data_IF_888977397223
#
_entry.id   IF_888977397223
#
_cell.length_a   1.000
_cell.length_b   1.000
_cell.length_c   1.000
_cell.angle_alpha   90.00
_cell.angle_beta   90.00
_cell.angle_gamma   90.00
#
_symmetry.space_group_name_H-M   'P 1'
#
loop_
_entity.id
_entity.type
_entity.pdbx_description
1 polymer ?
#
# COMPACT_ATOMS: atom_id res chain seq x y z
N UNK A 1 -9.17 -39.04 7.33
CA UNK A 1 -8.92 -38.42 6.19
C UNK A 1 -9.45 -36.94 6.44
N UNK A 2 -8.73 -35.58 6.75
CA UNK A 2 -9.14 -34.46 7.49
C UNK A 2 -8.39 -33.19 5.96
N UNK A 3 -10.05 -32.30 5.35
CA UNK A 3 -9.37 -31.45 4.87
C UNK A 3 -9.37 -30.32 5.33
N UNK A 4 -8.40 -29.64 5.50
CA UNK A 4 -7.78 -28.51 5.93
C UNK A 4 -7.30 -27.29 5.24
N UNK A 5 -7.49 -26.31 5.53
CA UNK A 5 -6.49 -24.98 5.47
C UNK A 5 -5.77 -24.53 6.35
N UNK A 6 -4.05 -24.66 5.50
CA UNK A 6 -2.72 -24.46 6.77
C UNK A 6 -2.83 -22.73 6.70
N UNK A 7 -2.21 -22.35 7.33
CA UNK A 7 -1.22 -21.22 7.26
C UNK A 7 -0.44 -21.10 7.95
N UNK A 8 0.65 -20.71 7.84
CA UNK A 8 2.35 -20.29 8.63
C UNK A 8 2.65 -19.17 8.02
N UNK A 9 3.60 -18.39 8.86
CA UNK A 9 4.65 -18.00 8.17
C UNK A 9 6.15 -18.30 8.26
N UNK A 10 6.78 -17.85 7.38
CA UNK A 10 8.03 -18.90 6.90
C UNK A 10 9.26 -17.14 6.56
N UNK A 11 10.53 -17.45 7.05
CA UNK A 11 11.64 -16.21 6.44
C UNK A 11 11.29 -16.45 4.93
N UNK A 12 11.33 -15.36 4.44
CA UNK A 12 11.96 -15.66 2.70
C UNK A 12 13.57 -15.79 2.52
N UNK A 13 13.46 -17.23 2.41
CA UNK A 13 14.50 -17.57 1.96
C UNK A 13 14.70 -18.83 0.92
N UNK A 14 15.32 -18.85 -0.12
CA UNK A 14 15.47 -20.11 -1.03
C UNK A 14 15.42 -21.81 0.05
N UNK A 15 14.40 -22.13 -0.51
CA UNK A 15 14.29 -23.68 -0.89
C UNK A 15 12.93 -23.49 0.79
N UNK A 16 12.43 -22.58 1.79
CA UNK A 16 11.72 -22.75 2.48
C UNK A 16 9.85 -22.90 2.58
N UNK A 17 9.97 -22.71 1.15
CA UNK A 17 8.44 -23.51 1.00
C UNK A 17 8.53 -25.07 0.27
N UNK A 18 9.75 -25.49 0.01
CA UNK A 18 10.13 -26.62 -0.57
C UNK A 18 9.48 -28.10 1.29
N UNK A 19 10.43 -27.04 2.09
CA UNK A 19 10.65 -28.05 3.34
C UNK A 19 9.35 -28.06 3.66
N UNK A 20 8.59 -27.16 3.81
CA UNK A 20 6.96 -27.33 4.30
C UNK A 20 6.22 -28.22 3.77
N UNK A 21 6.32 -28.15 2.08
CA UNK A 21 5.81 -29.33 1.20
C UNK A 21 6.38 -30.03 1.34
N UNK A 22 7.72 -30.78 1.90
CA UNK A 22 8.12 -32.20 2.30
C UNK A 22 7.48 -32.52 3.51
N UNK A 23 7.45 -31.50 4.46
CA UNK A 23 6.63 -31.74 5.73
C UNK A 23 5.20 -32.52 5.49
N UNK A 24 4.53 -31.66 5.05
CA UNK A 24 3.20 -32.11 4.43
C UNK A 24 3.28 -33.61 4.11
N UNK A 25 3.93 -33.57 2.89
CA UNK A 25 3.81 -35.08 2.06
C UNK A 25 4.15 -35.91 3.16
N UNK A 26 5.15 -35.39 3.92
CA UNK A 26 5.60 -36.76 5.31
C UNK A 26 4.47 -37.26 6.00
N UNK A 27 3.54 -36.90 6.14
CA UNK A 27 2.39 -37.00 6.99
C UNK A 27 1.24 -37.71 6.17
N UNK A 28 1.52 -37.85 4.92
CA UNK A 28 0.72 -38.54 3.73
C UNK A 28 -0.47 -37.63 3.46
N UNK A 29 0.26 -36.03 3.57
CA UNK A 29 -0.50 -34.91 2.52
C UNK A 29 -0.71 -34.83 1.25
N UNK A 30 -1.85 -34.47 0.75
CA UNK A 30 -1.83 -33.88 -0.82
C UNK A 30 -2.54 -32.39 -0.28
N UNK A 31 -1.40 -31.84 -1.45
CA UNK A 31 -1.43 -30.58 -1.44
C UNK A 31 -2.48 -30.15 -2.58
N UNK A 32 -3.70 -29.77 -2.01
CA UNK A 32 -4.65 -29.04 -3.28
C UNK A 32 -4.84 -27.95 -3.78
N UNK A 33 -3.97 -27.35 -2.81
CA UNK A 33 -4.28 -25.54 -3.07
C UNK A 33 -2.89 -24.39 -2.36
N UNK A 34 -2.15 -23.71 -3.36
CA UNK A 34 -1.18 -23.12 -2.45
C UNK A 34 -1.09 -21.62 -2.56
N UNK A 35 -1.33 -20.23 -1.75
CA UNK A 35 -0.95 -19.47 -2.09
C UNK A 35 0.48 -18.93 -1.19
N UNK A 36 0.85 -18.13 -2.11
CA UNK A 36 2.04 -17.12 -1.20
C UNK A 36 2.15 -15.72 -0.74
N UNK A 37 1.87 -15.17 -0.04
CA UNK A 37 1.81 -13.65 -0.12
C UNK A 37 2.77 -12.88 1.05
N UNK A 38 4.25 -12.23 0.28
CA UNK A 38 4.52 -11.40 0.97
C UNK A 38 3.90 -10.98 2.20
N UNK A 39 4.48 -10.50 3.27
CA UNK A 39 4.75 -9.61 4.73
C UNK A 39 5.49 -9.11 5.57
N UNK A 40 5.44 -8.23 6.42
CA UNK A 40 6.66 -7.62 6.96
C UNK A 40 7.36 -8.90 7.28
N UNK A 41 7.34 -9.50 7.93
CA UNK A 41 7.90 -10.65 9.10
C UNK A 41 8.40 -11.64 8.20
N UNK A 42 8.79 -11.92 6.72
CA UNK A 42 8.60 -12.93 6.37
C UNK A 42 7.42 -12.92 5.04
N UNK A 43 7.30 -14.51 4.39
CA UNK A 43 6.27 -15.44 3.78
C UNK A 43 5.07 -15.46 4.04
N UNK A 44 4.06 -15.32 4.14
CA UNK A 44 2.37 -16.15 4.67
C UNK A 44 2.34 -17.11 3.55
N UNK A 45 1.94 -18.46 4.05
CA UNK A 45 2.27 -19.16 2.78
C UNK A 45 0.74 -19.67 3.73
N UNK A 46 -0.57 -19.94 2.21
CA UNK A 46 -1.84 -20.87 2.81
C UNK A 46 -1.46 -21.88 2.13
N UNK A 47 -2.39 -22.94 2.93
CA UNK A 47 -2.11 -24.39 2.23
C UNK A 47 -3.48 -24.80 2.29
N UNK A 48 -3.96 -25.19 0.86
CA UNK A 48 -5.42 -26.27 1.23
C UNK A 48 -5.13 -27.99 0.68
N UNK A 49 -5.13 -28.49 1.87
CA UNK A 49 -4.76 -30.09 2.01
C UNK A 49 -5.53 -31.20 2.20
N UNK A 50 -5.42 -32.16 1.86
CA UNK A 50 -6.19 -33.51 2.06
C UNK A 50 -4.93 -34.20 2.82
N UNK A 51 -5.15 -34.27 4.18
CA UNK A 51 -3.60 -34.74 5.08
C UNK A 51 -4.91 -36.08 6.31
N UNK A 52 -4.34 -37.17 6.08
CA UNK A 52 -4.82 -38.26 7.09
C UNK A 52 -4.29 -37.80 8.39
N UNK A 53 -2.98 -37.34 8.92
CA UNK A 53 -2.34 -37.40 10.06
C UNK A 53 -3.36 -35.91 10.71
N UNK A 54 -3.45 -36.55 12.22
CA UNK A 54 -3.99 -35.09 13.22
C UNK A 54 -3.15 -33.97 12.76
N UNK A 55 -4.37 -32.58 12.70
CA UNK A 55 -4.15 -31.22 13.09
C UNK A 55 -2.92 -30.98 13.99
N UNK A 56 -2.37 -31.52 15.25
CA UNK A 56 -1.40 -31.76 16.01
C UNK A 56 -0.07 -32.34 15.33
N UNK A 57 -0.29 -32.92 14.60
CA UNK A 57 1.11 -33.93 14.27
C UNK A 57 1.66 -33.07 12.84
N UNK A 58 0.57 -32.73 12.13
CA UNK A 58 0.45 -31.63 11.39
C UNK A 58 1.28 -30.21 11.67
N UNK A 59 0.80 -29.78 12.67
CA UNK A 59 1.25 -28.74 13.41
C UNK A 59 3.09 -28.85 13.68
N UNK A 60 3.23 -29.78 14.00
CA UNK A 60 4.58 -30.01 14.86
C UNK A 60 5.70 -30.34 13.48
N UNK A 61 5.18 -31.26 12.66
CA UNK A 61 6.12 -31.12 11.29
C UNK A 61 6.28 -29.82 10.42
N UNK A 62 5.08 -29.28 10.63
CA UNK A 62 5.37 -27.39 9.61
C UNK A 62 6.45 -26.77 10.67
N UNK A 63 6.23 -26.88 12.11
CA UNK A 63 7.03 -26.06 12.46
C UNK A 63 8.68 -26.33 12.64
N UNK A 64 8.61 -27.45 12.98
CA UNK A 64 10.04 -28.69 12.85
C UNK A 64 10.61 -27.70 11.53
N UNK A 65 9.64 -28.14 10.40
CA UNK A 65 10.40 -27.59 8.96
C UNK A 65 10.29 -25.85 8.71
N UNK A 66 10.72 -24.79 10.21
CA UNK A 66 10.49 -23.41 10.14
C UNK A 66 9.36 -22.68 10.23
N UNK A 67 7.98 -23.15 9.89
CA UNK A 67 6.80 -22.62 10.16
C UNK A 67 6.99 -22.22 11.40
N UNK A 68 6.51 -20.70 11.60
CA UNK A 68 6.22 -20.11 12.71
C UNK A 68 4.15 -19.50 12.42
N UNK A 69 3.38 -19.70 13.66
CA UNK A 69 2.42 -19.44 13.90
C UNK A 69 1.39 -20.25 13.00
N UNK A 70 1.96 -21.32 12.98
CA UNK A 70 1.25 -22.43 12.32
C UNK A 70 -0.36 -22.49 12.84
N UNK A 71 -1.13 -22.20 11.59
CA UNK A 71 -2.56 -22.49 12.05
C UNK A 71 -3.36 -23.58 11.29
N UNK A 72 -4.24 -23.93 11.84
CA UNK A 72 -4.54 -25.20 11.26
C UNK A 72 -6.42 -25.07 11.37
N UNK A 73 -7.34 -24.79 10.45
CA UNK A 73 -8.13 -25.20 10.73
C UNK A 73 -9.39 -26.37 9.24
N UNK A 74 -10.21 -27.14 9.62
CA UNK A 74 -11.47 -27.38 8.62
C UNK A 74 -11.37 -26.58 7.51
N UNK A 75 -10.92 -27.24 6.35
CA UNK A 75 -11.55 -26.36 4.91
C UNK A 75 -12.77 -27.03 4.82
N UNK A 76 -13.44 -26.17 3.08
CA UNK A 76 -14.37 -26.76 2.76
C UNK A 76 -14.06 -26.80 1.44
N UNK A 77 -15.03 -27.70 0.24
CA UNK A 77 -14.85 -27.61 -0.96
C UNK A 77 -14.62 -26.52 -1.96
N UNK A 78 -15.47 -25.42 -1.04
CA UNK A 78 -15.45 -24.56 -1.72
C UNK A 78 -14.14 -23.18 -1.98
N UNK A 79 -12.91 -23.76 -0.62
CA UNK A 79 -11.73 -23.50 -0.72
C UNK A 79 -10.81 -24.11 -1.80
N UNK A 80 -11.51 -24.74 -2.49
CA UNK A 80 -10.62 -25.03 -3.92
C UNK A 80 -10.84 -24.40 -5.04
N UNK A 81 -11.49 -23.08 -5.34
CA UNK A 81 -11.63 -22.16 -5.92
C UNK A 81 -10.73 -21.30 -5.87
N UNK A 82 -9.62 -21.22 -7.17
CA UNK A 82 -8.76 -20.24 -6.87
C UNK A 82 -9.06 -18.92 -6.90
N UNK A 83 -7.99 -18.12 -5.99
CA UNK A 83 -8.20 -16.69 -5.53
C UNK A 83 -8.75 -15.70 -6.45
N UNK A 84 -7.90 -16.08 -7.50
CA UNK A 84 -8.82 -14.65 -8.58
C UNK A 84 -9.90 -15.25 -8.87
N UNK A 85 -10.42 -16.13 -9.35
CA UNK A 85 -12.18 -16.60 -9.47
C UNK A 85 -12.43 -16.00 -8.32
N UNK A 86 -12.31 -16.40 -7.36
CA UNK A 86 -13.39 -16.43 -6.00
C UNK A 86 -13.52 -14.60 -6.13
N UNK A 87 -12.26 -13.79 -6.52
CA UNK A 87 -12.33 -12.23 -6.07
C UNK A 87 -12.82 -11.57 -7.21
N UNK A 88 -13.08 -12.30 -8.82
CA UNK A 88 -14.11 -11.30 -9.36
C UNK A 88 -15.05 -12.10 -9.47
N UNK A 89 -15.93 -13.57 -8.92
CA UNK A 89 -17.10 -13.30 -8.46
C UNK A 89 -17.60 -12.43 -6.86
N UNK A 90 -16.73 -11.83 -6.32
CA UNK A 90 -17.00 -10.92 -5.36
C UNK A 90 -17.27 -9.62 -5.68
N UNK A 91 -16.56 -9.36 -7.02
CA UNK A 91 -16.31 -8.26 -7.42
C UNK A 91 -17.75 -8.18 -8.35
N UNK A 92 -17.80 -8.92 -8.71
CA UNK A 92 -19.39 -8.97 -9.63
C UNK A 92 -20.85 -8.93 -8.62
N UNK A 93 -20.53 -9.32 -7.16
CA UNK A 93 -21.91 -9.39 -6.43
C UNK A 93 -21.70 -7.84 -5.93
N UNK A 94 -20.30 -7.17 -5.66
CA UNK A 94 -20.06 -5.80 -5.41
C UNK A 94 -21.03 -5.03 -5.97
N UNK A 95 -20.13 -4.75 -7.08
CA UNK A 95 -21.67 -3.99 -8.50
C UNK A 95 -22.76 -4.61 -8.41
N UNK A 96 -23.76 -5.42 -8.10
CA UNK A 96 -25.27 -5.56 -8.01
C UNK A 96 -25.88 -4.96 -6.34
N UNK A 97 -24.58 -5.07 -5.64
CA UNK A 97 -25.32 -4.80 -4.41
C UNK A 97 -24.17 -4.12 -3.35
N UNK A 98 -23.93 -2.77 -4.20
CA UNK A 98 -22.79 -1.76 -3.02
C UNK A 98 -22.60 -1.71 -1.59
N UNK A 99 -23.82 -1.64 -1.11
CA UNK A 99 -23.70 -1.65 0.27
C UNK A 99 -23.75 -2.93 1.25
N UNK A 100 -23.69 -3.59 0.41
CA UNK A 100 -23.38 -5.15 1.14
C UNK A 100 -21.35 -5.65 1.38
N UNK A 101 -20.48 -4.31 1.11
CA UNK A 101 -19.57 -4.25 1.27
C UNK A 101 -18.77 -4.82 2.22
N UNK A 102 -19.23 -4.77 3.30
CA UNK A 102 -18.98 -5.34 4.81
C UNK A 102 -18.87 -7.09 4.65
N UNK A 103 -19.81 -7.47 4.32
CA UNK A 103 -20.16 -8.60 4.23
C UNK A 103 -19.12 -9.76 3.06
N UNK A 104 -19.14 -8.35 2.05
CA UNK A 104 -18.17 -9.01 0.78
C UNK A 104 -16.46 -8.79 1.38
N UNK A 105 -16.25 -7.91 1.87
CA UNK A 105 -14.71 -8.27 2.16
C UNK A 105 -14.62 -9.21 3.58
N UNK A 106 -15.02 -9.34 4.02
CA UNK A 106 -15.60 -10.38 5.44
C UNK A 106 -15.42 -11.82 5.07
N UNK A 107 -16.14 -12.12 3.65
CA UNK A 107 -15.92 -13.00 2.64
C UNK A 107 -14.34 -13.21 2.37
N UNK A 108 -14.53 -12.31 1.37
CA UNK A 108 -12.95 -11.92 0.61
C UNK A 108 -12.01 -12.50 1.50
N UNK A 109 -11.71 -11.86 2.83
CA UNK A 109 -10.73 -12.10 3.41
C UNK A 109 -10.62 -12.97 4.72
N UNK A 110 -12.26 -13.71 4.74
CA UNK A 110 -12.01 -14.61 5.69
C UNK A 110 -12.40 -14.19 6.97
N UNK A 111 -12.59 -13.02 7.27
CA UNK A 111 -12.79 -12.69 8.62
C UNK A 111 -14.24 -13.14 9.17
N UNK A 112 -13.96 -13.18 10.53
CA UNK A 112 -14.84 -13.20 11.55
C UNK A 112 -15.90 -12.58 11.71
N UNK A 113 -15.63 -11.44 11.66
CA UNK A 113 -16.34 -10.31 11.85
C UNK A 113 -16.23 -8.95 10.73
N UNK A 114 -17.13 -8.50 9.90
CA UNK A 114 -16.69 -7.12 9.30
C UNK A 114 -18.12 -6.43 9.24
N UNK A 115 -17.85 -5.06 9.73
CA UNK A 115 -18.64 -3.79 10.19
C UNK A 115 -18.45 -2.79 9.77
N UNK A 116 -19.45 -1.56 9.19
CA UNK A 116 -19.42 -0.28 9.43
C UNK A 116 -18.87 0.20 10.59
N UNK A 117 -17.96 0.99 10.32
CA UNK A 117 -18.09 2.29 11.45
C UNK A 117 -17.76 3.89 11.15
N UNK A 118 -18.24 4.33 11.66
CA UNK A 118 -18.47 5.89 11.49
C UNK A 118 -17.55 6.81 12.61
N UNK A 119 -17.94 7.61 12.11
CA UNK A 119 -16.97 8.97 12.99
C UNK A 119 -15.34 8.93 12.97
N UNK A 120 -14.93 9.58 14.30
CA UNK A 120 -13.89 9.67 14.90
C UNK A 120 -12.91 8.43 15.05
N UNK A 121 -13.39 7.20 15.09
CA UNK A 121 -12.94 5.68 15.63
C UNK A 121 -12.69 5.06 14.02
N UNK A 122 -12.59 5.64 13.07
CA UNK A 122 -12.41 5.93 11.68
C UNK A 122 -11.65 6.51 11.37
N UNK A 123 -10.94 7.61 11.95
CA UNK A 123 -9.31 8.15 11.76
C UNK A 123 -9.69 9.33 12.77
N UNK A 124 -8.99 9.27 13.92
CA UNK A 124 -8.84 9.92 15.51
C UNK A 124 -7.22 9.16 16.20
N UNK A 125 -6.38 9.60 16.43
CA UNK A 125 -6.23 10.82 17.03
C UNK A 125 -4.94 12.21 16.14
N UNK A 126 -5.24 13.27 15.95
CA UNK A 126 -4.04 14.49 15.73
C UNK A 126 -5.06 15.03 16.77
N UNK A 127 -4.78 15.28 18.11
CA UNK A 127 -4.57 17.15 18.64
C UNK A 127 -4.07 18.07 17.76
N UNK A 128 -4.75 19.02 17.63
CA UNK A 128 -4.15 20.43 17.43
C UNK A 128 -3.83 20.68 18.54
N UNK A 129 -2.88 20.47 19.77
CA UNK A 129 -2.40 21.27 21.08
C UNK A 129 -1.09 20.41 21.11
N UNK A 130 0.11 21.68 20.98
CA UNK A 130 1.29 20.78 21.51
C UNK A 130 1.93 20.08 23.25
N UNK A 131 1.46 19.53 23.76
CA UNK A 131 2.24 19.16 24.77
C UNK A 131 2.51 17.31 24.43
N UNK A 132 3.58 17.05 24.51
CA UNK A 132 4.47 16.02 24.77
C UNK A 132 4.57 15.51 26.34
N UNK A 133 3.80 14.40 26.05
CA UNK A 133 4.02 13.37 27.96
C UNK A 133 5.23 12.44 27.40
N UNK A 134 6.08 12.18 27.96
CA UNK A 134 6.88 11.29 27.90
C UNK A 134 6.30 10.16 28.68
N UNK A 135 6.29 8.75 28.23
CA UNK A 135 5.90 7.71 29.04
C UNK A 135 5.48 6.37 28.66
N UNK A 136 4.76 6.55 27.64
CA UNK A 136 3.77 5.48 27.03
C UNK A 136 4.12 4.72 26.09
N UNK A 137 4.82 3.13 26.20
CA UNK A 137 5.34 2.10 25.48
C UNK A 137 3.87 2.32 24.39
N UNK A 138 3.98 1.93 23.03
CA UNK A 138 3.51 2.44 21.83
C UNK A 138 2.57 0.52 21.84
N UNK A 139 1.82 0.63 22.61
CA UNK A 139 1.28 -1.12 21.98
C UNK A 139 1.23 -1.07 20.61
N UNK A 140 1.64 -2.57 20.37
CA UNK A 140 1.35 -2.92 18.65
C UNK A 140 0.42 -2.86 18.27
N UNK A 141 -0.28 -2.64 17.21
CA UNK A 141 -1.42 -2.46 16.46
C UNK A 141 -2.30 -4.20 16.50
N UNK A 142 -3.26 -4.35 17.18
CA UNK A 142 -3.75 -6.06 16.95
C UNK A 142 -4.21 -6.38 15.80
N UNK A 143 -3.13 -6.78 14.75
CA UNK A 143 -2.46 -7.51 13.79
C UNK A 143 -3.89 -8.34 13.54
N UNK A 144 -4.65 -8.85 14.25
CA UNK A 144 -6.15 -9.30 13.80
C UNK A 144 -7.04 -8.60 13.70
N UNK A 145 -6.96 -7.34 13.32
CA UNK A 145 -7.93 -6.17 13.22
C UNK A 145 -7.72 -5.61 11.82
N UNK A 146 -8.16 -5.69 10.81
CA UNK A 146 -8.00 -4.41 9.50
C UNK A 146 -9.20 -3.90 9.93
N UNK A 147 -8.65 -2.20 9.74
CA UNK A 147 -10.13 -0.82 9.20
C UNK A 147 -9.34 -0.46 7.83
N UNK A 148 -10.66 -0.52 6.91
CA UNK A 148 -10.01 -0.25 5.29
C UNK A 148 -11.31 0.98 5.42
N UNK A 149 -10.57 1.90 5.18
CA UNK A 149 -11.14 3.50 5.07
C UNK A 149 -12.01 3.03 3.63
N UNK A 150 -13.18 3.84 3.71
CA UNK A 150 -14.50 3.71 2.18
C UNK A 150 -14.43 5.31 1.90
N UNK A 151 -14.84 6.18 3.00
CA UNK A 151 -14.84 7.75 3.30
C UNK A 151 -14.43 8.48 4.01
N UNK A 152 -14.50 9.74 3.94
CA UNK A 152 -14.18 10.59 4.82
C UNK A 152 -15.44 10.22 6.18
N UNK A 153 -14.43 9.52 6.91
CA UNK A 153 -15.37 9.21 8.29
C UNK A 153 -16.24 8.11 8.41
N UNK A 154 -15.65 7.03 7.44
CA UNK A 154 -16.41 6.20 7.51
C UNK A 154 -15.48 5.05 6.55
N UNK A 155 -15.14 3.64 7.65
CA UNK A 155 -14.44 2.46 7.54
C UNK A 155 -15.09 1.20 7.84
N UNK A 156 -14.78 0.27 7.52
CA UNK A 156 -15.02 -0.87 7.57
C UNK A 156 -13.98 -1.82 8.35
N UNK A 157 -14.53 -2.07 9.80
CA UNK A 157 -13.48 -2.90 10.71
C UNK A 157 -13.82 -4.19 10.28
N UNK A 158 -12.84 -5.12 9.90
CA UNK A 158 -12.88 -6.86 10.16
C UNK A 158 -11.87 -7.45 11.15
N UNK A 159 -12.26 -8.34 12.13
CA UNK A 159 -12.02 -8.96 12.60
C UNK A 159 -11.69 -10.26 12.98
N UNK A 160 -10.50 -11.05 12.36
CA UNK A 160 -10.49 -12.68 12.75
C UNK A 160 -9.17 -13.05 13.86
N UNK A 161 -10.05 -13.85 14.09
CA UNK A 161 -9.57 -15.03 14.98
C UNK A 161 -8.49 -15.28 15.57
N UNK A 162 -7.06 -14.66 16.00
CA UNK A 162 -5.89 -15.17 16.17
C UNK A 162 -4.65 -15.37 14.89
N UNK A 163 -5.23 -14.59 14.13
CA UNK A 163 -4.88 -14.87 12.91
C UNK A 163 -4.45 -13.51 12.30
N UNK A 164 -3.38 -13.13 12.07
CA UNK A 164 -3.20 -11.48 11.56
C UNK A 164 -3.38 -11.69 10.12
N UNK A 165 -3.83 -9.78 9.49
CA UNK A 165 -3.99 -9.92 8.23
C UNK A 165 -2.78 -9.12 7.56
N UNK A 166 -2.44 -9.51 6.83
CA UNK A 166 -1.04 -9.47 5.77
C UNK A 166 -1.24 -8.19 4.76
N UNK A 167 -0.23 -7.43 4.88
CA UNK A 167 -0.22 -6.27 3.38
C UNK A 167 -1.11 -6.60 2.10
N UNK A 168 -0.63 -8.07 2.00
CA UNK A 168 -1.23 -8.66 1.04
C UNK A 168 -2.97 -8.60 0.78
N UNK A 169 -3.64 -9.29 2.13
CA UNK A 169 -5.14 -8.96 2.53
C UNK A 169 -5.55 -7.59 2.14
N UNK A 170 -4.87 -6.90 3.58
CA UNK A 170 -5.48 -5.49 3.10
C UNK A 170 -4.98 -4.60 2.17
N UNK A 171 -4.96 -4.62 1.31
CA UNK A 171 -4.69 -3.92 -0.06
C UNK A 171 -5.49 -4.99 -1.53
N UNK A 172 -6.05 -5.98 -1.08
CA UNK A 172 -6.97 -6.65 -1.77
C UNK A 172 -8.39 -5.92 -1.27
N UNK A 173 -8.71 -5.69 0.06
CA UNK A 173 -10.06 -5.07 0.92
C UNK A 173 -9.74 -3.56 0.24
N UNK A 174 -8.74 -2.73 0.20
CA UNK A 174 -8.69 -1.53 0.01
C UNK A 174 -9.10 -1.82 -1.87
N UNK A 175 -8.70 -2.46 -2.63
CA UNK A 175 -8.94 -2.60 -4.23
C UNK A 175 -10.28 -2.53 -4.08
N UNK A 176 -10.66 -3.50 -3.42
CA UNK A 176 -12.41 -4.18 -3.44
C UNK A 176 -13.41 -2.63 -2.97
N UNK A 177 -13.00 -1.83 -2.24
CA UNK A 177 -14.06 -0.99 -1.88
C UNK A 177 -13.31 0.34 -2.59
N UNK A 178 -12.34 0.61 -3.59
CA UNK A 178 -12.11 1.32 -4.57
C UNK A 178 -13.03 1.01 -5.87
N UNK A 179 -13.38 -0.36 -6.08
CA UNK A 179 -14.27 -0.71 -7.16
C UNK A 179 -15.89 -0.31 -6.87
N UNK A 180 -15.93 -0.02 -5.53
CA UNK A 180 -17.58 0.12 -5.00
C UNK A 180 -17.52 1.56 -4.92
N UNK A 181 -16.88 2.66 -5.11
CA UNK A 181 -16.83 3.76 -5.02
C UNK A 181 -16.81 4.63 -6.08
N UNK A 182 -17.63 5.69 -6.34
CA UNK A 182 -17.52 6.58 -7.62
C UNK A 182 -16.19 6.64 -8.08
N UNK A 183 -16.42 7.02 -9.35
CA UNK A 183 -14.92 7.80 -9.81
C UNK A 183 -14.48 8.40 -9.14
N UNK A 184 -13.42 8.31 -8.90
CA UNK A 184 -13.13 9.77 -7.56
C UNK A 184 -13.20 11.48 -8.16
N UNK A 185 -14.03 12.24 -7.71
CA UNK A 185 -13.96 13.31 -8.28
C UNK A 185 -12.85 13.68 -7.72
N UNK A 186 -12.15 15.26 -8.14
CA UNK A 186 -10.84 15.86 -7.87
C UNK A 186 -11.43 16.38 -6.53
N UNK A 187 -10.81 15.89 -5.74
CA UNK A 187 -11.36 16.20 -3.80
C UNK A 187 -9.54 16.65 -3.93
N UNK A 188 -10.12 18.02 -2.50
CA UNK A 188 -9.60 18.36 -1.50
C UNK A 188 -7.80 18.48 -1.83
N UNK A 189 -7.13 18.16 -2.89
CA UNK A 189 -5.54 18.86 -3.11
C UNK A 189 -5.39 19.92 -3.71
N UNK A 190 -6.72 20.52 -4.17
CA UNK A 190 -6.75 21.85 -5.32
C UNK A 190 -6.72 23.08 -3.87
N UNK A 191 -5.60 23.99 -3.91
CA UNK A 191 -5.68 24.79 -3.11
C UNK A 191 -4.06 25.67 -3.38
N UNK A 192 -4.29 27.41 -2.53
CA UNK A 192 -2.89 27.54 -2.34
C UNK A 192 -1.97 26.92 -1.16
N UNK A 193 -0.81 26.46 -1.38
CA UNK A 193 0.22 26.30 -0.28
C UNK A 193 1.36 27.35 -0.14
N UNK A 194 1.06 27.81 1.29
CA UNK A 194 2.44 28.98 1.40
C UNK A 194 3.31 27.79 2.00
N UNK A 195 4.73 28.46 1.30
CA UNK A 195 6.08 27.74 1.88
C UNK A 195 6.44 28.58 2.76
N UNK A 196 7.62 27.68 3.39
CA UNK A 196 8.37 28.08 4.80
C UNK A 196 9.07 29.62 4.41
N UNK A 197 9.18 30.42 3.16
CA UNK A 197 9.89 31.29 2.74
C UNK A 197 8.52 32.54 2.24
N UNK A 198 7.70 31.78 2.40
CA UNK A 198 6.13 33.41 2.20
C UNK A 198 5.91 33.17 1.11
N UNK A 199 6.48 32.34 -0.05
CA UNK A 199 5.57 32.27 -1.30
C UNK A 199 4.58 31.50 -1.54
N UNK A 200 3.54 31.47 -2.12
CA UNK A 200 2.55 30.57 -2.65
C UNK A 200 2.43 30.43 -3.52
N UNK A 201 2.04 28.99 -3.59
CA UNK A 201 1.97 28.24 -5.13
C UNK A 201 0.56 27.65 -5.04
N UNK A 202 -0.52 27.21 -6.20
CA UNK A 202 -1.14 26.86 -6.51
C UNK A 202 -1.12 25.35 -6.81
N UNK A 203 -1.67 24.66 -5.85
CA UNK A 203 -1.21 23.01 -6.08
C UNK A 203 -2.41 22.77 -6.85
N UNK A 204 -3.11 22.12 -7.96
CA UNK A 204 -3.64 20.95 -8.95
C UNK A 204 -3.77 19.66 -9.60
N UNK A 205 -4.77 19.20 -9.59
CA UNK A 205 -4.68 17.81 -10.16
C UNK A 205 -3.77 18.09 -12.10
N UNK A 206 -2.76 17.52 -12.58
CA UNK A 206 -2.67 17.40 -13.60
C UNK A 206 -4.00 16.61 -14.48
N UNK A 207 -3.98 17.13 -15.38
CA UNK A 207 -4.65 16.72 -16.90
C UNK A 207 -3.64 17.35 -17.81
N UNK A 208 -4.89 16.65 -19.22
CA UNK A 208 -4.10 16.83 -20.32
C UNK A 208 -3.94 18.22 -20.94
N UNK A 209 -4.66 19.12 -20.33
CA UNK A 209 -4.54 20.65 -20.94
C UNK A 209 -3.20 21.27 -20.46
N UNK A 210 -2.37 20.53 -18.98
CA UNK A 210 -0.72 20.43 -19.01
C UNK A 210 -0.06 20.70 -20.11
N UNK A 211 -0.29 19.77 -20.88
CA UNK A 211 1.25 19.46 -22.05
C UNK A 211 1.87 20.45 -22.11
N UNK A 212 1.70 21.51 -22.37
CA UNK A 212 2.90 22.65 -23.03
C UNK A 212 3.57 22.86 -21.87
N UNK A 213 2.70 23.48 -20.38
CA UNK A 213 3.46 23.65 -19.37
C UNK A 213 4.27 22.88 -18.38
N UNK A 214 4.03 21.48 -18.65
CA UNK A 214 4.60 20.72 -18.35
C UNK A 214 6.51 20.12 -19.31
N UNK A 215 6.24 20.59 -20.84
CA UNK A 215 7.13 20.57 -21.17
C UNK A 215 7.95 21.92 -20.94
N UNK A 216 7.53 22.84 -20.55
CA UNK A 216 8.17 24.15 -20.22
C UNK A 216 8.48 24.01 -19.03
N UNK A 217 8.18 23.31 -17.90
CA UNK A 217 8.79 22.60 -16.78
C UNK A 217 10.07 22.43 -17.31
N UNK A 218 9.79 20.85 -17.86
CA UNK A 218 11.00 20.17 -17.85
C UNK A 218 12.01 20.61 -18.82
N UNK A 219 12.00 22.04 -19.33
CA UNK A 219 12.75 22.47 -20.50
C UNK A 219 14.10 23.08 -19.60
N UNK A 220 12.95 23.94 -18.09
CA UNK A 220 13.98 24.71 -17.44
C UNK A 220 14.56 24.06 -16.18
N UNK A 221 13.76 22.83 -16.05
CA UNK A 221 14.69 21.56 -15.33
C UNK A 221 16.31 21.55 -15.80
N UNK A 222 16.99 21.60 -14.28
CA UNK A 222 18.64 21.37 -15.30
C UNK A 222 18.70 19.61 -15.82
N UNK A 223 19.98 19.14 -16.22
CA UNK A 223 19.71 17.68 -16.19
C UNK A 223 20.06 16.96 -15.31
N UNK A 224 20.68 17.32 -14.18
CA UNK A 224 20.87 16.78 -12.91
C UNK A 224 19.53 16.63 -12.55
N UNK A 225 18.10 17.52 -12.47
CA UNK A 225 16.98 17.56 -11.58
C UNK A 225 16.40 16.69 -12.50
N UNK A 226 16.49 16.45 -14.00
CA UNK A 226 15.81 15.53 -14.86
C UNK A 226 15.94 13.83 -14.72
N UNK A 227 17.54 13.87 -14.47
CA UNK A 227 18.45 12.69 -14.26
C UNK A 227 17.66 12.31 -12.71
N UNK A 228 17.49 12.70 -12.05
CA UNK A 228 16.88 12.43 -10.49
C UNK A 228 15.88 11.78 -10.32
N UNK A 229 14.69 12.61 -11.12
CA UNK A 229 13.19 12.15 -11.49
C UNK A 229 13.51 11.06 -12.95
N UNK A 230 14.11 10.74 -13.61
CA UNK A 230 13.68 9.62 -14.59
C UNK A 230 15.20 8.72 -14.90
N UNK A 231 16.18 8.72 -14.07
CA UNK A 231 17.49 7.95 -14.05
C UNK A 231 18.02 8.15 -15.77
N UNK A 232 18.20 9.19 -16.00
CA UNK A 232 18.11 9.55 -17.72
C UNK A 232 18.25 11.28 -17.18
N UNK A 233 18.92 12.19 -18.15
CA UNK A 233 19.28 13.77 -18.13
C UNK A 233 18.26 13.57 -19.37
N UNK A 234 17.19 12.53 -19.80
CA UNK A 234 16.82 13.72 -21.20
C UNK A 234 15.99 14.28 -21.60
N UNK A 235 15.82 15.55 -23.04
CA UNK A 235 16.10 16.59 -22.57
C UNK A 235 14.33 17.35 -22.82
N UNK A 236 13.64 16.23 -23.20
CA UNK A 236 12.13 15.92 -23.40
C UNK A 236 11.27 15.11 -22.51
N UNK A 237 10.14 15.43 -22.26
CA UNK A 237 9.63 14.90 -21.46
C UNK A 237 8.85 13.75 -22.84
N UNK A 238 8.74 11.92 -22.39
CA UNK A 238 8.21 11.73 -23.71
C UNK A 238 6.22 11.72 -23.70
N UNK A 239 6.11 11.53 -24.95
CA UNK A 239 4.32 11.77 -25.09
C UNK A 239 3.57 11.12 -24.21
N UNK A 240 4.07 9.75 -24.46
CA UNK A 240 3.83 8.55 -23.46
C UNK A 240 3.76 8.59 -22.24
N UNK A 241 4.58 9.14 -21.63
CA UNK A 241 4.98 8.90 -20.25
C UNK A 241 3.96 10.42 -19.70
N UNK A 242 3.54 11.45 -20.54
CA UNK A 242 2.84 12.40 -19.92
C UNK A 242 1.61 12.08 -19.82
N UNK A 243 0.76 10.95 -20.91
CA UNK A 243 -0.29 10.56 -21.00
C UNK A 243 -0.11 9.41 -20.20
N UNK A 244 0.76 8.59 -19.74
CA UNK A 244 0.39 7.72 -18.34
C UNK A 244 0.23 8.46 -16.72
N UNK A 245 0.78 9.81 -16.95
CA UNK A 245 0.64 11.10 -15.68
C UNK A 245 -0.86 11.26 -15.62
N UNK A 246 -1.32 12.00 -16.81
CA UNK A 246 -2.63 12.10 -16.60
C UNK A 246 -3.85 11.03 -16.60
N UNK A 247 -3.28 9.28 -16.82
CA UNK A 247 -4.19 8.43 -16.62
C UNK A 247 -4.32 8.02 -15.12
N UNK A 248 -5.57 8.54 -15.06
CA UNK A 248 -5.77 8.36 -13.49
C UNK A 248 -6.58 7.11 -12.82
N UNK A 249 -6.76 5.99 -14.03
CA UNK A 249 -6.97 4.65 -13.82
C UNK A 249 -5.05 3.95 -12.97
N UNK A 250 -4.00 5.13 -13.72
CA UNK A 250 -2.84 4.35 -13.23
C UNK A 250 -2.17 4.99 -12.39
N UNK A 251 -2.63 6.70 -11.83
CA UNK A 251 -1.86 7.37 -10.66
C UNK A 251 -3.01 8.23 -10.08
N UNK A 252 -2.43 9.04 -9.29
CA UNK A 252 -2.79 11.14 -9.68
C UNK A 252 -1.32 11.21 -9.80
N UNK A 253 -1.77 12.36 -10.50
CA UNK A 253 -0.47 13.45 -10.70
C UNK A 253 -1.11 15.17 -10.04
N UNK A 254 -0.16 15.61 -9.60
CA UNK A 254 -0.70 16.92 -8.82
C UNK A 254 0.58 17.95 -9.88
N UNK A 255 0.20 19.38 -10.09
CA UNK A 255 1.46 20.10 -10.41
C UNK A 255 0.98 21.35 -9.91
N UNK A 256 1.77 21.53 -8.95
CA UNK A 256 2.07 23.47 -8.39
C UNK A 256 2.84 24.19 -9.24
N UNK A 257 1.52 25.47 -9.07
CA UNK A 257 2.06 26.35 -10.02
C UNK A 257 2.11 28.07 -9.22
N UNK A 258 2.86 28.79 -10.08
CA UNK A 258 3.49 30.06 -9.66
C UNK A 258 3.51 31.04 -10.64
N UNK A 259 2.67 32.23 -10.41
CA UNK A 259 2.29 33.14 -11.51
C UNK A 259 2.53 32.59 -13.02
N UNK A 260 1.86 31.74 -12.84
CA UNK A 260 1.02 31.34 -14.34
C UNK A 260 2.10 30.31 -15.21
N UNK A 261 2.88 30.00 -14.22
CA UNK A 261 4.00 29.00 -14.72
C UNK A 261 3.61 28.02 -13.73
N UNK A 262 3.93 26.85 -14.20
CA UNK A 262 3.87 25.23 -13.74
C UNK A 262 5.80 24.80 -13.25
N UNK A 263 5.79 25.09 -11.91
CA UNK A 263 7.24 24.57 -11.14
C UNK A 263 7.44 23.58 -10.55
N UNK A 264 6.47 22.88 -10.57
CA UNK A 264 6.96 21.23 -9.69
C UNK A 264 5.60 20.49 -10.17
N UNK A 265 5.96 19.07 -10.37
CA UNK A 265 4.90 18.10 -10.65
C UNK A 265 5.57 17.19 -9.89
N UNK A 266 4.45 16.45 -9.24
CA UNK A 266 4.62 15.03 -8.68
C UNK A 266 3.54 14.06 -8.77
N UNK A 267 3.80 12.40 -8.84
CA UNK A 267 3.10 11.85 -9.12
C UNK A 267 3.02 10.34 -8.13
N UNK A 268 1.75 9.64 -7.79
CA UNK A 268 1.63 8.90 -7.13
C UNK A 268 0.64 7.94 -8.04
N UNK A 269 1.66 6.56 -8.44
CA UNK A 269 1.35 5.74 -9.48
C UNK A 269 1.28 4.21 -8.68
N UNK A 270 0.11 3.76 -9.45
CA UNK A 270 -0.12 2.41 -8.89
C UNK A 270 0.95 1.34 -9.55
N UNK A 271 1.09 0.68 -8.88
CA UNK A 271 2.62 -0.05 -9.14
C UNK A 271 1.16 -1.79 -9.30
N UNK A 272 2.19 -2.58 -9.38
CA UNK A 272 1.82 -4.23 -9.71
C UNK A 272 1.91 -4.62 -8.43
N UNK A 273 2.58 -3.96 -7.62
CA UNK A 273 2.48 -4.98 -6.00
C UNK A 273 1.44 -4.33 -5.23
N UNK A 274 0.64 -5.38 -4.76
CA UNK A 274 -0.94 -5.47 -4.31
C UNK A 274 -0.45 -4.30 -2.87
N UNK A 275 -1.16 -3.29 -3.03
CA UNK A 275 -0.71 -1.97 -1.52
C UNK A 275 -0.07 -1.52 -1.42
N UNK A 276 0.96 -1.17 -2.95
CA UNK A 276 2.11 -0.49 -2.75
C UNK A 276 1.73 0.44 -4.07
N UNK A 277 1.98 1.87 -3.70
CA UNK A 277 1.69 2.92 -4.63
C UNK A 277 3.35 3.30 -4.82
N UNK A 278 3.70 4.04 -5.74
CA UNK A 278 4.83 4.59 -6.25
C UNK A 278 4.98 6.07 -6.39
N UNK A 279 5.53 7.05 -5.42
CA UNK A 279 5.90 8.56 -5.38
C UNK A 279 6.61 8.96 -5.97
N UNK A 280 7.04 10.20 -6.68
CA UNK A 280 8.12 10.79 -7.50
C UNK A 280 7.51 11.95 -8.13
N UNK A 281 8.78 12.77 -7.86
CA UNK A 281 8.84 14.41 -7.74
C UNK A 281 9.76 15.10 -8.82
N UNK A 282 9.39 16.26 -9.61
CA UNK A 282 10.36 16.99 -10.22
C UNK A 282 9.57 18.72 -9.75
N UNK A 283 11.22 18.96 -9.54
CA UNK A 283 10.64 20.23 -8.78
C UNK A 283 11.48 21.06 -9.40
N UNK A 284 11.11 22.41 -10.44
CA UNK A 284 12.34 23.25 -10.47
C UNK A 284 13.29 23.79 -10.13
N UNK A 285 14.76 23.75 -10.34
CA UNK A 285 15.86 23.94 -9.48
C UNK A 285 15.46 25.08 -8.85
N UNK A 286 14.88 26.10 -8.90
CA UNK A 286 14.95 27.74 -8.30
C UNK A 286 13.94 27.44 -6.80
N UNK A 287 13.06 26.51 -7.36
CA UNK A 287 11.83 25.90 -6.18
C UNK A 287 12.69 24.77 -5.31
N UNK A 288 13.78 24.13 -5.62
CA UNK A 288 14.02 23.34 -4.73
C UNK A 288 14.27 24.21 -2.76
N UNK A 289 14.54 23.40 -1.95
CA UNK A 289 15.09 23.33 -0.89
C UNK A 289 14.16 24.40 0.07
N UNK A 290 13.00 24.73 -0.63
CA UNK A 290 12.15 25.63 0.13
C UNK A 290 10.58 24.87 0.72
N UNK A 291 10.84 23.52 0.98
CA UNK A 291 9.91 23.29 1.59
C UNK A 291 8.61 21.84 0.23
N UNK A 292 9.05 22.86 -0.92
CA UNK A 292 7.37 22.23 -1.80
C UNK A 292 7.50 21.05 -1.89
N UNK A 293 8.33 20.07 -2.32
CA UNK A 293 8.41 18.92 -2.38
C UNK A 293 8.17 17.99 -1.43
N UNK A 294 8.49 18.65 0.00
CA UNK A 294 8.16 18.12 1.39
C UNK A 294 6.58 17.99 1.43
N UNK A 295 5.61 19.49 1.14
CA UNK A 295 4.27 19.47 0.86
C UNK A 295 3.73 18.76 0.14
N UNK A 296 4.14 18.49 -1.38
CA UNK A 296 3.68 17.68 -2.35
C UNK A 296 3.58 16.56 -1.65
N UNK A 297 5.00 16.06 -1.27
CA UNK A 297 4.77 14.74 -0.79
C UNK A 297 3.66 14.10 0.58
N UNK A 298 3.25 15.05 1.08
CA UNK A 298 2.49 14.87 2.38
C UNK A 298 1.07 14.88 1.72
N UNK A 299 0.83 15.23 0.65
CA UNK A 299 -0.09 15.44 -0.12
C UNK A 299 -0.68 14.13 -0.71
N UNK A 300 -0.02 13.75 -1.76
CA UNK A 300 0.47 12.66 -2.00
C UNK A 300 -0.01 11.40 -0.91
N UNK A 301 0.55 11.17 0.05
CA UNK A 301 0.53 10.27 1.36
C UNK A 301 -0.83 10.20 1.45
N UNK A 302 -1.22 11.25 1.67
CA UNK A 302 -2.75 11.37 2.46
C UNK A 302 -3.82 10.76 1.58
N UNK A 303 -3.51 11.12 -0.17
CA UNK A 303 -4.24 10.28 -0.90
C UNK A 303 -4.00 8.93 -1.30
N UNK A 304 -2.60 8.64 -0.64
CA UNK A 304 -2.61 6.92 -0.86
C UNK A 304 -3.57 6.10 0.54
N UNK A 305 -3.32 7.09 1.16
CA UNK A 305 -4.15 6.66 2.02
C UNK A 305 -5.59 6.48 2.05
N UNK A 306 -6.10 7.94 1.70
CA UNK A 306 -7.81 7.99 1.21
C UNK A 306 -8.17 6.68 0.62
N UNK A 307 -6.89 6.41 -0.73
CA UNK A 307 -6.93 5.01 -1.51
C UNK A 307 -6.63 3.99 -1.08
N UNK A 308 -6.37 3.79 0.11
CA UNK A 308 -6.57 2.56 1.08
C UNK A 308 -4.96 1.83 0.32
N UNK A 309 -3.83 2.40 0.15
CA UNK A 309 -2.73 1.97 -0.08
C UNK A 309 -1.85 1.54 1.50
N UNK A 310 -1.03 0.39 1.82
CA UNK A 310 -1.14 0.00 2.69
C UNK A 310 0.96 0.87 2.65
N UNK A 311 1.37 0.89 1.48
CA UNK A 311 2.97 1.27 1.34
C UNK A 311 3.00 2.37 0.36
N UNK A 312 3.48 3.10 0.58
CA UNK A 312 4.26 3.93 -0.30
C UNK A 312 5.86 4.25 -0.55
N UNK A 313 6.17 3.46 -1.79
CA UNK A 313 7.42 3.21 -2.49
C UNK A 313 8.14 4.78 -3.25
N UNK A 314 9.46 5.18 -2.79
CA UNK A 314 9.96 6.03 -3.88
C UNK A 314 11.04 5.15 -4.26
N UNK A 315 11.42 5.04 -5.54
CA UNK A 315 12.85 4.36 -5.92
C UNK A 315 13.76 5.66 -6.30
N UNK A 316 14.95 5.95 -6.25
CA UNK A 316 15.62 7.00 -6.16
C UNK A 316 17.17 6.67 -6.21
N UNK A 317 18.23 7.91 -7.23
CA UNK A 317 19.06 7.42 -7.17
C UNK A 317 20.50 7.89 -6.09
N UNK A 318 21.26 6.72 -5.65
CA UNK A 318 21.79 7.09 -4.47
C UNK A 318 22.69 8.55 -4.14
N UNK A 319 22.84 8.87 -5.15
CA UNK A 319 23.83 9.93 -4.86
C UNK A 319 22.19 11.41 -5.11
N UNK A 320 20.96 10.80 -4.74
CA UNK A 320 20.17 12.20 -4.48
C UNK A 320 20.13 12.68 -3.25
N UNK A 321 20.64 12.78 -2.45
CA UNK A 321 21.26 13.77 -1.34
C UNK A 321 20.07 13.90 -0.27
N UNK A 322 19.80 15.01 -1.81
CA UNK A 322 17.90 15.66 -1.35
C UNK A 322 17.08 14.77 -0.98
N UNK A 323 16.30 13.91 -1.72
CA UNK A 323 15.39 13.22 -1.83
C UNK A 323 15.45 11.77 -0.80
N UNK A 324 16.53 11.71 -0.18
CA UNK A 324 16.97 11.12 0.82
C UNK A 324 16.54 12.06 2.34
N UNK A 325 16.50 13.15 2.41
CA UNK A 325 16.34 13.95 3.54
C UNK A 325 14.81 13.82 3.59
N UNK A 326 14.46 14.34 2.50
CA UNK A 326 12.58 13.96 2.30
C UNK A 326 12.38 12.85 2.58
N UNK A 327 12.59 12.07 2.19
CA UNK A 327 12.36 10.52 2.42
C UNK A 327 12.31 10.02 3.99
N UNK A 328 13.60 10.39 4.58
CA UNK A 328 13.87 10.38 6.23
C UNK A 328 12.90 10.84 6.84
N UNK A 329 12.42 12.67 6.39
CA UNK A 329 11.31 13.11 7.13
C UNK A 329 10.41 12.38 7.30
N UNK A 330 9.94 11.94 6.32
CA UNK A 330 8.95 11.20 6.03
C UNK A 330 8.43 9.92 7.02
N UNK A 331 9.51 9.34 7.45
CA UNK A 331 9.76 8.08 8.69
C UNK A 331 10.07 7.45 6.87
N UNK A 332 10.21 7.23 6.34
CA UNK A 332 10.43 6.51 5.17
C UNK A 332 11.83 5.47 5.59
N UNK A 333 11.70 3.89 5.82
CA UNK A 333 12.78 3.35 5.41
C UNK A 333 13.68 3.06 4.48
N UNK A 334 14.92 3.52 4.41
CA UNK A 334 15.96 3.45 3.22
C UNK A 334 16.60 2.29 2.99
N UNK A 335 16.38 1.29 1.88
CA UNK A 335 17.63 0.43 1.62
C UNK A 335 18.29 0.39 0.22
N UNK A 336 19.29 -0.41 0.15
CA UNK A 336 19.71 -0.29 -1.20
C UNK A 336 18.50 -1.57 -2.13
N UNK A 337 18.60 -1.28 -3.81
CA UNK A 337 18.35 -2.30 -4.03
C UNK A 337 19.71 -3.33 -4.84
N UNK A 338 19.01 -3.97 -5.52
CA UNK A 338 20.67 -5.08 -6.23
C UNK A 338 20.99 -3.74 -7.28
N UNK A 339 20.61 -3.39 -7.88
CA UNK A 339 21.76 -1.95 -8.27
C UNK A 339 22.14 -1.22 -7.42
N UNK A 340 23.55 -1.08 -6.74
CA UNK A 340 24.37 -0.22 -5.87
C UNK A 340 23.99 1.39 -6.07
N UNK A 341 23.94 1.59 -7.60
CA UNK A 341 23.39 2.99 -7.56
C UNK A 341 21.96 3.84 -7.13
N UNK A 342 21.18 2.61 -7.16
CA UNK A 342 19.47 2.88 -6.99
C UNK A 342 19.22 2.02 -5.27
N UNK A 343 18.31 3.35 -4.68
CA UNK A 343 17.70 3.28 -3.37
C UNK A 343 16.69 3.13 -3.60
N UNK A 344 16.28 2.29 -2.53
CA UNK A 344 14.44 2.30 -2.18
C UNK A 344 13.94 3.27 -1.37
N UNK A 345 13.30 3.41 -0.90
CA UNK A 345 12.41 4.23 0.24
C UNK A 345 10.78 3.81 0.69
N UNK A 346 10.57 3.46 1.75
CA UNK A 346 9.50 2.63 2.05
C UNK A 346 8.77 3.63 3.06
N UNK A 347 7.41 4.09 2.85
CA UNK A 347 6.66 4.61 3.61
C UNK A 347 5.12 4.01 4.12
N UNK A 348 4.92 3.52 5.15
CA UNK A 348 3.65 2.86 5.81
C UNK A 348 2.85 4.14 5.70
N UNK A 349 1.50 4.03 5.21
CA UNK A 349 0.31 5.31 4.94
C UNK A 349 -1.03 4.54 5.46
N UNK A 350 -0.97 3.04 4.99
CA UNK A 350 -2.71 2.81 5.76
C UNK A 350 -2.79 1.93 6.84
N UNK A 351 -3.68 0.91 6.65
CA UNK A 351 -4.50 0.76 7.25
C UNK A 351 -3.61 0.03 9.41
N UNK A 352 -2.59 -0.70 8.83
CA UNK A 352 -2.10 -1.01 9.69
C UNK A 352 -1.14 -0.09 10.90
N UNK A 353 -1.05 1.72 10.28
CA UNK A 353 -0.73 2.84 11.09
C UNK A 353 -2.22 2.68 12.07
N UNK A 354 -1.49 2.42 13.10
CA UNK A 354 -2.14 2.95 14.47
C UNK A 354 -4.01 2.98 14.87
N UNK A 355 -4.04 1.97 15.99
CA UNK A 355 -5.23 2.34 17.15
C UNK A 355 -4.64 2.86 18.09
N UNK A 356 -5.01 4.09 18.70
CA UNK A 356 -4.90 4.55 20.42
C UNK A 356 -6.07 4.52 21.03
N UNK A 357 -5.86 4.49 22.78
CA UNK A 357 -6.88 3.83 23.09
C UNK A 357 -7.86 4.63 23.92
N UNK A 358 -9.05 4.50 24.67
CA UNK A 358 -10.12 5.56 24.83
C UNK A 358 -9.64 5.83 26.12
#
# INVERSE_FOLDING_TARGET
>A
MGFFRIRTTVDERPGRLASLATALADKGGNILGLSVQPDTDGTVDEFVTDIPASPEAVREALEAAGGRRVRIVPATAHELTDEPTRTLLLAARLRSAPWRLPEILGELLRADDARWVYGASAAQSRSEDGDRIEGEALELPDPTLLVVPVAPRRSIRLRRSGLPFTLTEAARAAAMVRLAQPPAEPSAAEGPVRLADGAEVQVKPLTSLYREALRDLHERCSPETRRFRYFTANPTLPPRMFDRLCDRARGHSLVAGHDGQVVALASLMFTADPGIAEIAFLVEDRWQGRGLGGRLARMLLAQARDLGFAEVRATLLYDNTRMRRLLSSLGATLSHTEDPGVMEGRIAVGVMATASPS
#
